data_IF_871482775793
#
_entry.id   IF_871482775793
#
_cell.length_a   1.000
_cell.length_b   1.000
_cell.length_c   1.000
_cell.angle_alpha   90.00
_cell.angle_beta   90.00
_cell.angle_gamma   90.00
#
_symmetry.space_group_name_H-M   'P 1'
#
loop_
_entity.id
_entity.type
_entity.pdbx_description
1 polymer ?
#
# COMPACT_ATOMS: atom_id res chain seq x y z
N UNK A 1 19.01 -8.62 12.99
CA UNK A 1 17.55 -8.60 13.20
C UNK A 1 16.71 -9.62 12.14
N UNK A 2 16.83 -9.89 10.63
CA UNK A 2 16.50 -10.74 9.81
C UNK A 2 16.53 -12.33 9.99
N UNK A 3 17.97 -12.53 10.23
CA UNK A 3 18.11 -13.82 10.41
C UNK A 3 17.55 -14.56 11.90
N UNK A 4 16.91 -13.75 12.65
CA UNK A 4 16.02 -14.08 13.82
C UNK A 4 14.88 -13.89 13.33
N UNK A 5 14.25 -13.39 12.94
CA UNK A 5 12.77 -13.46 12.02
C UNK A 5 12.51 -15.47 11.26
N UNK A 6 13.98 -15.50 10.22
CA UNK A 6 14.09 -16.87 9.44
C UNK A 6 13.73 -18.09 10.49
N UNK A 7 14.31 -18.04 12.10
CA UNK A 7 14.56 -18.78 12.78
C UNK A 7 13.36 -19.14 13.27
N UNK A 8 12.00 -18.32 13.06
CA UNK A 8 10.81 -19.02 13.77
C UNK A 8 10.12 -18.81 12.88
N UNK A 9 10.31 -18.87 11.19
CA UNK A 9 9.13 -18.49 10.08
C UNK A 9 9.19 -19.90 9.05
N UNK A 10 8.08 -20.28 9.17
CA UNK A 10 7.57 -21.36 8.33
C UNK A 10 8.46 -20.85 6.60
N UNK A 11 7.93 -19.81 6.22
CA UNK A 11 8.37 -19.60 4.75
C UNK A 11 8.82 -17.73 4.81
N UNK A 12 9.47 -17.41 4.09
CA UNK A 12 9.94 -15.83 3.52
C UNK A 12 9.20 -14.96 2.21
N UNK A 13 9.00 -14.18 1.94
CA UNK A 13 8.43 -13.36 1.09
C UNK A 13 9.46 -12.28 0.94
N UNK A 14 10.22 -11.99 0.10
CA UNK A 14 11.21 -11.01 0.25
C UNK A 14 10.89 -10.09 -1.45
N UNK A 15 10.72 -9.18 -1.70
CA UNK A 15 10.98 -7.91 -2.65
C UNK A 15 12.30 -7.22 -2.57
N UNK A 16 12.59 -6.92 -3.64
CA UNK A 16 13.46 -6.26 -3.87
C UNK A 16 12.68 -4.93 -4.78
N UNK A 17 12.89 -3.43 -4.83
CA UNK A 17 11.58 -2.60 -5.27
C UNK A 17 12.97 -1.06 -5.86
N UNK A 18 12.49 -1.12 -6.69
CA UNK A 18 12.53 0.52 -7.08
C UNK A 18 11.50 1.77 -6.99
N UNK A 19 12.31 2.85 -6.60
CA UNK A 19 10.79 3.57 -6.46
C UNK A 19 10.42 3.97 -7.86
N UNK A 20 8.95 3.85 -8.00
CA UNK A 20 8.41 5.46 -9.23
C UNK A 20 8.59 6.18 -9.01
N UNK A 21 7.26 5.98 -8.17
CA UNK A 21 6.67 7.82 -7.79
C UNK A 21 6.35 7.36 -5.84
N UNK A 22 6.77 7.96 -5.28
CA UNK A 22 6.06 8.75 -4.15
C UNK A 22 5.37 9.77 -3.92
N UNK A 23 4.02 9.77 -3.00
CA UNK A 23 3.50 11.27 -2.52
C UNK A 23 3.34 11.28 -1.26
N UNK A 24 3.29 11.92 -0.81
CA UNK A 24 3.15 12.70 0.76
C UNK A 24 4.31 11.86 1.89
N UNK A 25 3.84 11.59 3.16
CA UNK A 25 5.54 11.41 3.98
C UNK A 25 4.64 10.39 5.11
N UNK A 26 5.86 9.56 5.21
CA UNK A 26 6.01 8.84 6.08
C UNK A 26 6.87 9.03 7.38
N UNK A 27 5.93 9.35 8.34
CA UNK A 27 6.35 9.78 9.82
C UNK A 27 7.56 11.09 9.43
N UNK A 28 6.62 12.19 8.94
CA UNK A 28 7.72 13.71 8.64
C UNK A 28 8.42 13.29 7.28
N UNK A 29 9.20 12.18 7.15
CA UNK A 29 9.72 12.19 6.05
C UNK A 29 9.68 11.58 4.69
N UNK A 30 10.39 11.96 3.58
CA UNK A 30 9.87 11.25 1.87
C UNK A 30 11.13 10.00 2.08
N UNK A 31 10.64 8.65 2.42
CA UNK A 31 11.67 8.08 2.39
C UNK A 31 11.94 7.36 0.75
N UNK A 32 11.38 7.10 0.19
CA UNK A 32 10.66 6.95 -1.61
C UNK A 32 11.00 7.86 -2.40
N UNK A 33 11.93 8.23 -2.68
CA UNK A 33 12.49 9.01 -3.83
C UNK A 33 12.75 8.83 -4.80
N UNK A 34 12.57 8.47 -6.19
CA UNK A 34 12.90 7.77 -7.56
C UNK A 34 14.21 8.41 -7.71
N UNK A 35 15.26 7.58 -7.77
CA UNK A 35 17.16 7.89 -7.96
C UNK A 35 17.17 8.17 -9.26
N UNK A 36 16.23 7.99 -10.59
CA UNK A 36 16.10 7.86 -11.71
C UNK A 36 14.37 8.44 -12.03
N UNK A 37 14.12 8.97 -13.19
CA UNK A 37 13.23 8.83 -13.83
C UNK A 37 12.92 7.24 -14.50
N UNK A 38 12.32 6.22 -13.75
CA UNK A 38 12.11 5.26 -14.42
C UNK A 38 10.65 5.20 -15.07
N UNK A 39 10.80 5.31 -16.80
CA UNK A 39 9.69 5.51 -17.17
C UNK A 39 8.64 4.51 -16.74
N UNK A 40 7.55 3.98 -17.85
CA UNK A 40 6.74 2.94 -17.61
C UNK A 40 7.44 1.47 -17.77
N UNK A 41 7.12 0.69 -16.22
CA UNK A 41 7.71 -0.39 -16.04
C UNK A 41 6.78 -1.58 -16.89
N UNK A 42 7.56 -2.42 -17.81
CA UNK A 42 6.81 -3.70 -18.24
C UNK A 42 6.91 -4.36 -16.91
N UNK A 43 5.88 -4.92 -16.30
CA UNK A 43 5.78 -6.12 -15.31
C UNK A 43 5.65 -5.80 -14.35
N UNK A 44 5.60 -6.44 -13.07
CA UNK A 44 4.56 -6.45 -11.80
C UNK A 44 5.25 -5.00 -11.08
N UNK A 45 4.22 -4.14 -10.52
CA UNK A 45 4.74 -3.25 -9.54
C UNK A 45 3.80 -3.68 -8.23
N UNK A 46 4.52 -2.55 -7.31
CA UNK A 46 3.95 -2.89 -5.58
C UNK A 46 3.56 -1.34 -5.46
N UNK A 47 2.45 -1.33 -5.03
CA UNK A 47 2.11 -0.15 -4.15
C UNK A 47 1.95 -0.59 -2.76
N UNK A 48 2.63 0.35 -1.55
CA UNK A 48 2.94 0.69 -0.31
C UNK A 48 1.70 1.58 -0.30
N UNK A 49 0.89 2.38 0.66
CA UNK A 49 0.12 2.81 1.05
C UNK A 49 -0.11 2.74 2.87
N UNK A 50 -0.07 3.96 3.30
CA UNK A 50 0.64 4.08 4.99
C UNK A 50 -0.75 5.72 5.06
N UNK A 51 -1.35 5.46 6.13
CA UNK A 51 -2.22 6.43 6.86
C UNK A 51 -1.91 6.62 8.07
N UNK A 52 -1.96 7.95 8.49
CA UNK A 52 -2.21 8.35 9.79
C UNK A 52 -3.38 9.31 10.22
N UNK A 53 -4.11 7.76 10.89
CA UNK A 53 -5.87 8.55 11.24
C UNK A 53 -5.53 9.38 12.19
N UNK A 54 -6.33 10.99 11.97
CA UNK A 54 -6.75 11.36 13.22
C UNK A 54 -7.29 11.21 13.99
N UNK A 55 -6.73 11.23 15.50
CA UNK A 55 -7.46 10.61 16.24
C UNK A 55 -8.85 10.48 16.95
N UNK A 56 -9.38 11.68 16.32
CA UNK A 56 -10.90 12.05 16.44
C UNK A 56 -11.93 11.14 15.24
N UNK A 57 -11.01 10.52 14.36
CA UNK A 57 -12.00 9.75 13.17
C UNK A 57 -11.68 8.31 13.20
N UNK A 58 -11.28 7.52 14.53
CA UNK A 58 -10.81 6.62 14.28
C UNK A 58 -12.30 5.52 13.88
N UNK A 59 -13.44 5.57 14.95
CA UNK A 59 -14.36 4.86 14.35
C UNK A 59 -15.02 5.07 13.24
N UNK A 60 -15.19 6.41 12.53
CA UNK A 60 -15.46 6.14 10.86
C UNK A 60 -14.58 5.75 10.04
N UNK A 61 -13.04 5.50 10.47
CA UNK A 61 -12.45 4.90 9.54
C UNK A 61 -12.59 3.36 9.61
N UNK A 62 -12.45 3.03 10.71
CA UNK A 62 -12.31 1.24 10.79
C UNK A 62 -13.94 1.09 10.12
N UNK A 63 -15.20 1.68 10.38
CA UNK A 63 -16.26 0.86 9.54
C UNK A 63 -15.77 1.11 8.00
N UNK A 64 -14.59 2.19 7.70
CA UNK A 64 -14.97 1.83 6.12
C UNK A 64 -13.97 0.87 5.75
N UNK A 65 -12.68 0.91 6.58
CA UNK A 65 -11.42 -0.40 6.07
C UNK A 65 -12.41 -1.65 5.10
N UNK A 66 -13.46 -2.67 6.22
CA UNK A 66 -13.82 -3.58 5.06
C UNK A 66 -14.56 -3.35 4.02
N UNK A 67 -14.98 -2.59 3.24
CA UNK A 67 -15.23 -2.22 1.82
C UNK A 67 -14.01 -1.96 1.27
N UNK A 68 -13.32 -1.11 1.81
CA UNK A 68 -12.10 -0.71 1.02
C UNK A 68 -10.71 -2.50 0.95
N UNK A 69 -11.21 -2.83 1.93
CA UNK A 69 -10.23 -4.38 1.62
C UNK A 69 -11.07 -5.26 0.85
N UNK A 70 -12.30 -5.92 0.96
CA UNK A 70 -13.05 -6.62 0.13
C UNK A 70 -12.73 -5.66 -1.36
N UNK A 71 -12.65 -4.91 -1.70
CA UNK A 71 -13.07 -4.35 -2.89
C UNK A 71 -11.26 -4.42 -3.61
N UNK A 72 -9.97 -4.41 -2.33
CA UNK A 72 -8.61 -4.34 -3.14
C UNK A 72 -8.22 -6.19 -3.35
N UNK A 73 -9.54 -6.76 -2.47
CA UNK A 73 -8.55 -8.52 -2.74
C UNK A 73 -9.74 -8.82 -4.05
N UNK A 74 -10.65 -7.69 -3.84
CA UNK A 74 -11.58 -8.52 -5.67
C UNK A 74 -11.11 -7.90 -6.90
N UNK A 75 -9.74 -6.75 -6.94
CA UNK A 75 -9.40 -6.15 -7.85
C UNK A 75 -8.77 -7.18 -8.97
N UNK A 76 -8.65 -7.38 -9.91
CA UNK A 76 -8.21 -7.55 -11.00
C UNK A 76 -6.75 -7.68 -11.25
N UNK A 77 -6.31 -8.74 -11.32
CA UNK A 77 -4.76 -8.15 -11.54
C UNK A 77 -3.94 -7.92 -10.40
N UNK A 78 -4.50 -8.26 -9.02
CA UNK A 78 -4.01 -8.20 -7.79
C UNK A 78 -3.57 -9.57 -7.63
N UNK A 79 -1.66 -9.67 -7.39
CA UNK A 79 -1.16 -11.24 -6.73
C UNK A 79 -1.55 -11.19 -5.30
N UNK A 80 -1.33 -10.52 -4.83
CA UNK A 80 -1.32 -10.40 -3.15
C UNK A 80 -1.50 -9.13 -2.52
N UNK A 81 -2.00 -9.27 -1.34
CA UNK A 81 -1.64 -7.77 -1.02
C UNK A 81 -1.35 -8.49 0.96
N UNK A 82 -1.06 -7.48 1.90
CA UNK A 82 -0.71 -7.53 3.35
C UNK A 82 -0.84 -6.22 4.00
N UNK A 83 -1.45 -6.35 4.91
CA UNK A 83 -2.06 -5.29 5.67
C UNK A 83 -0.89 -4.73 6.89
N UNK A 84 0.04 -3.93 6.71
CA UNK A 84 0.96 -2.90 7.43
C UNK A 84 0.92 -2.20 8.81
N UNK A 85 0.55 -2.68 9.97
CA UNK A 85 0.54 -2.01 11.30
C UNK A 85 0.90 -2.72 12.55
N UNK A 86 0.70 -2.08 13.73
CA UNK A 86 0.22 -2.52 14.64
C UNK A 86 -1.16 -2.56 15.52
N UNK A 87 -1.43 -4.13 15.79
CA UNK A 87 -2.44 -4.06 16.68
C UNK A 87 -1.99 -3.52 18.07
N UNK A 88 -3.59 -3.70 18.85
CA UNK A 88 -4.76 -2.86 18.83
C UNK A 88 -4.72 -1.58 17.76
N UNK A 89 -3.52 -0.84 17.58
CA UNK A 89 -3.78 0.54 16.87
C UNK A 89 -4.17 0.44 15.57
N UNK A 90 -4.19 -0.65 14.79
CA UNK A 90 -4.81 -0.70 13.40
C UNK A 90 -3.51 -1.21 12.46
N UNK A 91 -4.39 -1.40 11.27
CA UNK A 91 -3.17 -1.43 10.27
C UNK A 91 -2.92 -0.14 9.54
N UNK A 92 -1.67 0.37 9.74
CA UNK A 92 -1.44 1.92 9.27
C UNK A 92 -1.10 1.64 8.30
N UNK A 93 -1.23 1.04 7.09
CA UNK A 93 -0.99 0.84 5.56
C UNK A 93 -1.22 -0.23 4.92
N UNK A 94 -0.76 -0.99 3.98
CA UNK A 94 -1.10 -1.87 2.95
C UNK A 94 0.08 -2.02 2.17
N UNK A 95 0.69 -3.33 2.35
CA UNK A 95 1.45 -3.68 0.82
C UNK A 95 0.57 -4.48 -0.26
N UNK A 96 0.45 -4.34 -0.99
CA UNK A 96 0.14 -4.84 -2.45
C UNK A 96 0.77 -4.98 -3.88
N UNK A 97 0.93 -6.05 -4.13
CA UNK A 97 1.60 -6.60 -5.59
C UNK A 97 1.18 -6.59 -6.74
N UNK A 98 1.11 -6.44 -7.28
CA UNK A 98 -0.17 -6.26 -8.98
C UNK A 98 0.52 -6.75 -10.16
N UNK A 99 -0.05 -7.64 -11.26
CA UNK A 99 0.85 -7.56 -12.22
C UNK A 99 1.13 -6.74 -13.50
N UNK A 100 0.57 -5.40 -12.96
CA UNK A 100 0.83 -4.38 -13.92
C UNK A 100 0.38 -2.96 -13.14
N UNK A 101 1.30 -1.97 -13.83
CA UNK A 101 0.75 -0.92 -13.50
C UNK A 101 -0.74 -0.13 -13.65
N UNK A 102 -0.84 -0.93 -15.37
CA UNK A 102 -2.32 -0.83 -15.62
C UNK A 102 -3.11 -1.57 -14.67
N UNK A 103 -3.27 -1.98 -14.21
CA UNK A 103 -4.10 -3.49 -12.79
C UNK A 103 -4.06 -2.40 -11.68
N UNK A 104 -2.54 -2.00 -11.12
CA UNK A 104 -3.04 -0.55 -9.94
C UNK A 104 -3.54 -0.09 -10.09
N UNK A 105 -3.60 1.30 -11.33
CA UNK A 105 -3.90 2.42 -11.79
C UNK A 105 -5.81 2.00 -11.81
N UNK A 106 -6.32 1.14 -12.52
CA UNK A 106 -7.39 0.51 -12.26
C UNK A 106 -8.09 0.67 -11.17
N UNK A 107 -7.52 -0.40 -9.98
CA UNK A 107 -8.09 -0.37 -8.90
C UNK A 107 -8.26 1.30 -8.19
N UNK A 108 -7.20 2.13 -7.95
CA UNK A 108 -6.93 3.19 -7.41
C UNK A 108 -8.01 4.40 -8.50
N UNK A 109 -8.41 4.20 -9.62
CA UNK A 109 -9.09 5.19 -10.73
C UNK A 109 -10.32 4.99 -10.59
N UNK A 110 -11.11 3.44 -10.71
CA UNK A 110 -11.85 3.07 -11.38
C UNK A 110 -12.45 2.16 -10.05
N UNK A 111 -12.19 2.22 -9.21
CA UNK A 111 -13.04 1.35 -7.87
C UNK A 111 -14.10 2.89 -7.25
N UNK A 112 -14.92 2.16 -7.06
CA UNK A 112 -16.20 3.28 -6.37
C UNK A 112 -15.73 3.45 -5.14
N UNK A 113 -15.66 2.21 -4.43
CA UNK A 113 -14.88 2.59 -3.11
C UNK A 113 -13.64 3.40 -2.70
N UNK A 114 -12.85 3.01 -3.70
CA UNK A 114 -11.61 4.01 -3.60
C UNK A 114 -11.75 5.16 -3.87
N UNK A 115 -12.51 5.71 -5.17
CA UNK A 115 -12.55 6.75 -5.00
C UNK A 115 -13.67 7.10 -3.88
N UNK A 116 -14.54 6.49 -3.28
CA UNK A 116 -15.33 6.91 -2.05
C UNK A 116 -14.55 7.60 -0.90
N UNK A 117 -13.47 6.45 -0.79
CA UNK A 117 -12.35 6.64 0.05
C UNK A 117 -11.60 7.35 0.49
N UNK A 118 -11.27 8.02 -1.36
CA UNK A 118 -10.42 9.21 -1.38
C UNK A 118 -11.17 10.19 -0.99
N UNK A 119 -12.34 10.54 -1.43
CA UNK A 119 -13.13 12.08 -1.43
C UNK A 119 -13.84 12.01 -0.05
N UNK A 120 -13.57 10.64 0.92
CA UNK A 120 -13.99 10.96 1.90
C UNK A 120 -12.83 11.62 2.81
N UNK A 121 -11.69 10.61 2.54
CA UNK A 121 -10.13 11.00 3.10
C UNK A 121 -10.38 12.95 3.07
N UNK A 122 -10.83 13.15 1.97
CA UNK A 122 -10.30 14.80 1.72
C UNK A 122 -11.06 15.32 1.79
N UNK A 123 -12.61 15.48 2.40
CA UNK A 123 -13.73 15.76 2.71
C UNK A 123 -13.77 15.78 4.40
N UNK A 124 -12.80 15.21 5.25
CA UNK A 124 -13.80 14.78 6.33
C UNK A 124 -11.65 14.83 7.60
N UNK A 125 -10.78 15.17 6.39
CA UNK A 125 -9.79 15.19 7.12
C UNK A 125 -9.60 13.82 8.05
N UNK A 126 -9.59 12.79 7.25
CA UNK A 126 -9.07 11.66 8.22
C UNK A 126 -8.16 11.32 8.86
N UNK A 127 -6.84 11.92 7.68
CA UNK A 127 -5.37 11.73 7.25
C UNK A 127 -4.96 12.97 8.12
N UNK A 128 -3.85 12.53 9.19
CA UNK A 128 -2.85 13.56 9.90
C UNK A 128 -1.55 13.77 8.79
N UNK A 129 -1.51 12.65 8.23
CA UNK A 129 -0.15 12.09 7.43
C UNK A 129 -0.72 10.96 6.43
N UNK A 130 -0.18 11.09 5.19
CA UNK A 130 -0.57 9.94 4.18
C UNK A 130 0.91 9.65 3.06
N UNK A 131 0.67 8.51 2.54
CA UNK A 131 1.96 8.16 2.12
C UNK A 131 1.25 6.90 0.77
N UNK A 132 1.66 7.45 -0.25
CA UNK A 132 1.15 6.66 -1.49
C UNK A 132 2.40 6.52 -2.39
N UNK A 133 2.98 5.62 -2.37
CA UNK A 133 4.40 5.13 -2.82
C UNK A 133 4.20 3.97 -4.08
N UNK A 134 5.04 3.95 -4.89
CA UNK A 134 4.26 2.80 -6.34
C UNK A 134 5.89 2.63 -6.54
N UNK A 135 6.01 1.15 -7.02
CA UNK A 135 7.52 0.15 -6.92
C UNK A 135 7.42 -0.27 -8.44
N UNK A 136 8.58 -0.22 -8.94
CA UNK A 136 9.17 -1.58 -10.16
C UNK A 136 9.90 -2.60 -9.23
N UNK A 137 9.42 -3.72 -9.55
CA UNK A 137 9.98 -4.99 -9.39
C UNK A 137 11.40 -5.53 -9.69
N UNK A 138 12.27 -5.28 -8.52
CA UNK A 138 13.37 -5.52 -9.45
C UNK A 138 13.64 -7.25 -9.48
N UNK A 139 13.31 -7.49 -8.12
CA UNK A 139 13.94 -9.37 -7.39
C UNK A 139 12.30 -9.83 -6.79
N UNK A 140 12.03 -10.94 -6.90
CA UNK A 140 10.79 -11.79 -5.68
C UNK A 140 11.39 -12.83 -5.77
N UNK A 141 11.66 -13.48 -4.34
CA UNK A 141 11.84 -14.35 -3.60
C UNK A 141 10.60 -14.72 -2.62
N UNK A 142 10.55 -16.40 -3.15
CA UNK A 142 9.11 -16.83 -1.96
C UNK A 142 8.10 -16.63 -2.78
N UNK A 143 6.81 -16.95 -1.86
CA UNK A 143 5.21 -16.47 -2.73
C UNK A 143 4.62 -15.31 -1.60
N UNK A 144 4.10 -14.51 -1.88
CA UNK A 144 2.67 -13.66 -1.48
C UNK A 144 2.00 -14.58 -0.99
#
# INVERSE_FOLDING_TARGET
MVKRWRKHSQEEFRVLLDPISSHGFWSKNQPFLPAQMIGPTDGMVVAITRARIAWRKNVSFWKAVPAVTESLLASQGLIGAIGVGEAPVGLQGTFSLWESEESLKTFAFRSPAHKAAIQSTTRQKWFSEELFARFSVKEIRGRL
#
